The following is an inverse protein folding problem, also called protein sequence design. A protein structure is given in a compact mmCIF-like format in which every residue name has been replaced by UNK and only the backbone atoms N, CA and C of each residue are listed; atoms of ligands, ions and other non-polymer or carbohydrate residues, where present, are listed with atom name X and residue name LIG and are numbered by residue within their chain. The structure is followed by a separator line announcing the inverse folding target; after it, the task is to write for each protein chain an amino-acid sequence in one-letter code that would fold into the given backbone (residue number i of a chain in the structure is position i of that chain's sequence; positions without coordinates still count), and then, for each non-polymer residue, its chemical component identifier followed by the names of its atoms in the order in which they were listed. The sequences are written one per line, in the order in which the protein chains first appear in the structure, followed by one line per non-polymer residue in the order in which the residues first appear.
data_IF_815762633437
#
_entry.id   IF_815762633437
#
_cell.length_a   1.000
_cell.length_b   1.000
_cell.length_c   1.000
_cell.angle_alpha   90.00
_cell.angle_beta   90.00
_cell.angle_gamma   90.00
#
_symmetry.space_group_name_H-M   'P 1'
#
loop_
_entity.id
_entity.type
_entity.pdbx_description
1 polymer ?
#
# COMPACT_ATOMS: atom_id res chain seq x y z
N UNK A 1 -14.66 1.20 10.65
CA UNK A 1 -13.76 1.64 9.22
C UNK A 1 -12.31 1.23 9.42
N UNK A 2 -12.42 0.16 8.41
CA UNK A 2 -10.92 -0.09 8.34
C UNK A 2 -10.06 1.05 7.78
N UNK A 3 -8.61 0.93 7.97
CA UNK A 3 -7.94 1.84 7.60
C UNK A 3 -7.12 1.36 6.40
N UNK A 4 -5.99 1.80 5.52
CA UNK A 4 -5.63 0.93 4.20
C UNK A 4 -4.88 0.30 4.89
N UNK A 5 -3.87 0.36 5.88
CA UNK A 5 -2.68 -0.89 6.36
C UNK A 5 -3.55 -2.12 6.89
N UNK A 6 -5.04 -2.07 6.95
CA UNK A 6 -5.70 -3.44 7.00
C UNK A 6 -6.31 -3.95 5.47
N UNK A 7 -6.93 -3.02 4.71
CA UNK A 7 -6.90 -3.47 3.42
C UNK A 7 -5.55 -3.77 2.39
N UNK A 8 -4.37 -3.48 3.03
CA UNK A 8 -2.79 -4.44 2.24
C UNK A 8 -3.57 -6.16 1.73
N UNK A 9 -3.17 -5.73 0.34
CA UNK A 9 -2.71 -7.50 0.13
C UNK A 9 -1.59 -8.14 1.38
N UNK A 10 -1.62 -9.47 1.16
CA UNK A 10 -0.84 -10.34 2.41
C UNK A 10 0.51 -10.25 1.70
N UNK A 11 0.69 -10.09 0.45
CA UNK A 11 1.65 -10.39 -0.44
C UNK A 11 2.78 -8.67 -0.12
N UNK A 12 1.99 -7.94 0.22
CA UNK A 12 2.61 -5.96 0.57
C UNK A 12 2.49 -6.06 1.96
N UNK A 13 1.82 -6.74 3.39
CA UNK A 13 2.45 -6.82 4.21
C UNK A 13 3.44 -7.82 4.84
N UNK A 14 3.77 -8.46 3.54
CA UNK A 14 5.00 -9.96 3.76
C UNK A 14 6.42 -8.96 3.79
N UNK A 15 6.03 -7.92 2.29
CA UNK A 15 7.27 -7.65 1.61
C UNK A 15 7.88 -6.11 2.89
N UNK A 16 6.78 -5.66 2.98
CA UNK A 16 7.17 -4.64 4.29
C UNK A 16 7.71 -5.23 5.53
N UNK A 17 7.33 -6.31 6.03
CA UNK A 17 7.98 -6.79 7.20
C UNK A 17 9.19 -7.21 7.01
N UNK A 18 9.35 -8.29 5.73
CA UNK A 18 10.61 -8.14 5.38
C UNK A 18 11.51 -7.23 5.39
N UNK A 19 11.38 -6.32 4.99
CA UNK A 19 12.43 -5.09 4.54
C UNK A 19 12.26 -3.76 5.76
N UNK A 20 11.68 -4.00 6.75
CA UNK A 20 11.08 -3.47 7.72
C UNK A 20 12.64 -3.54 8.97
N UNK A 21 13.49 -5.01 8.60
CA UNK A 21 14.96 -5.18 9.26
C UNK A 21 16.04 -4.08 9.23
N UNK A 22 15.68 -3.57 7.41
CA UNK A 22 16.94 -2.85 6.90
C UNK A 22 16.19 -1.39 6.90
N UNK A 23 15.07 -1.25 6.47
CA UNK A 23 14.38 0.24 6.33
C UNK A 23 13.18 0.71 7.51
N UNK A 24 13.89 0.14 8.68
CA UNK A 24 12.55 0.37 10.05
C UNK A 24 11.93 2.00 9.55
N UNK A 25 12.90 2.91 9.44
CA UNK A 25 12.03 4.05 10.08
C UNK A 25 10.97 4.41 8.84
N UNK A 26 11.68 4.14 7.64
CA UNK A 26 10.57 4.04 6.02
C UNK A 26 9.09 3.54 6.26
N UNK A 27 9.82 2.29 6.98
CA UNK A 27 8.61 1.04 6.82
C UNK A 27 7.13 1.76 7.77
N UNK A 28 8.30 1.93 9.24
CA UNK A 28 6.96 2.53 10.14
C UNK A 28 6.63 3.47 9.84
N UNK A 29 7.18 4.78 9.26
CA UNK A 29 6.47 5.80 8.85
C UNK A 29 4.99 5.36 8.05
N UNK A 30 5.58 4.94 6.70
CA UNK A 30 4.59 4.43 5.82
C UNK A 30 2.98 3.58 6.50
N UNK A 31 3.10 2.65 7.33
CA UNK A 31 2.35 2.00 8.29
C UNK A 31 1.73 3.20 9.20
N UNK A 32 2.38 3.67 9.49
CA UNK A 32 1.99 4.95 10.74
C UNK A 32 0.54 6.16 9.39
N UNK A 33 1.05 6.17 8.36
CA UNK A 33 -0.01 6.66 7.63
C UNK A 33 -0.70 5.66 7.08
N UNK A 34 -0.19 5.08 6.71
CA UNK A 34 -1.91 3.86 6.18
C UNK A 34 -2.46 3.53 7.69
N UNK A 35 -2.38 3.38 9.06
CA UNK A 35 -3.23 3.58 9.99
C UNK A 35 -4.08 4.84 10.10
N UNK A 36 -3.69 5.85 9.53
CA UNK A 36 -4.23 7.21 9.33
C UNK A 36 -5.43 7.39 8.71
N UNK A 37 -4.64 6.91 7.17
CA UNK A 37 -5.96 6.98 5.99
C UNK A 37 -6.87 5.82 5.60
N UNK A 38 -8.10 6.30 5.03
CA UNK A 38 -8.92 5.20 5.14
C UNK A 38 -9.18 5.05 3.37
N UNK A 39 -8.71 6.03 2.81
CA UNK A 39 -8.88 6.03 1.77
C UNK A 39 -8.05 6.12 0.53
N UNK A 40 -7.25 5.24 -0.41
CA UNK A 40 -6.21 5.30 -1.78
C UNK A 40 -6.44 6.54 -1.95
N UNK A 41 -7.16 7.94 -2.14
CA UNK A 41 -7.07 8.95 -2.75
C UNK A 41 -6.78 9.89 -1.89
N UNK A 42 -6.22 9.43 -0.56
CA UNK A 42 -6.08 10.58 0.82
C UNK A 42 -4.20 10.27 0.09
N UNK A 43 -3.49 9.17 -0.53
CA UNK A 43 -2.08 8.83 -0.58
C UNK A 43 -1.57 10.02 -1.35
N UNK A 44 -0.61 10.09 -0.71
CA UNK A 44 0.71 10.98 -2.23
C UNK A 44 1.48 9.93 -3.06
N UNK A 45 1.41 10.02 -4.30
CA UNK A 45 1.72 9.42 -5.46
C UNK A 45 3.65 9.05 -4.56
N UNK A 46 4.41 10.06 -4.09
CA UNK A 46 5.56 9.81 -3.25
C UNK A 46 5.72 8.78 -2.07
N UNK A 47 4.25 8.30 -1.30
CA UNK A 47 3.60 7.64 -0.43
C UNK A 47 3.53 6.40 -0.97
N UNK A 48 3.19 6.32 -2.43
CA UNK A 48 2.50 4.75 -2.85
C UNK A 48 4.02 4.76 -3.62
N UNK A 49 4.99 5.46 -4.53
CA UNK A 49 5.88 4.93 -4.70
C UNK A 49 6.68 4.25 -3.41
N UNK A 50 7.40 5.01 -1.99
CA UNK A 50 7.65 4.42 -1.32
C UNK A 50 7.26 3.11 -0.45
N UNK A 51 5.84 2.97 -0.74
CA UNK A 51 5.00 1.64 -0.15
C UNK A 51 5.59 0.25 -1.08
N UNK A 52 5.22 0.60 -2.82
CA UNK A 52 5.38 -0.25 -3.73
C UNK A 52 7.02 -0.62 -3.41
N UNK A 53 8.08 0.07 -3.69
CA UNK A 53 9.55 -0.17 -3.48
C UNK A 53 9.88 -1.03 -1.89
N UNK A 54 9.32 -0.74 -1.16
CA UNK A 54 9.48 -1.11 0.30
C UNK A 54 8.59 -2.58 0.46
N UNK A 55 7.70 -2.47 -0.37
CA UNK A 55 6.92 -3.87 -0.61
C UNK A 55 7.38 -5.10 -1.60
N UNK A 56 8.66 -4.65 -2.14
CA UNK A 56 9.34 -5.82 -3.25
C UNK A 56 7.91 -5.46 -4.21
N UNK A 57 7.26 -4.86 -4.29
CA UNK A 57 6.80 -4.53 -5.88
C UNK A 57 7.39 -4.03 -6.95
N UNK A 58 7.20 -4.75 -8.30
CA UNK A 58 7.70 -4.45 -9.11
C UNK A 58 6.76 -3.14 -9.50
N UNK A 59 7.11 -1.70 -9.80
CA UNK A 59 6.68 -0.47 -10.28
C UNK A 59 6.79 -0.86 -11.31
N UNK A 60 7.15 -1.23 -12.70
CA UNK A 60 7.61 -1.48 -13.97
C UNK A 60 6.59 -2.30 -14.45
N UNK A 61 6.23 -3.11 -13.26
CA UNK A 61 4.81 -3.75 -14.14
C UNK A 61 3.07 -3.18 -13.91
N UNK A 62 3.03 -1.95 -13.61
CA UNK A 62 2.39 -1.53 -13.24
C UNK A 62 1.69 -0.32 -14.30
N UNK A 63 0.27 -1.15 -14.78
CA UNK A 63 -0.20 0.30 -15.38
C UNK A 63 -0.77 1.39 -14.77
N UNK A 64 -1.26 2.16 -15.43
CA UNK A 64 -2.08 3.50 -15.22
C UNK A 64 -3.19 3.20 -14.50
N UNK A 65 -3.90 2.09 -14.36
CA UNK A 65 -4.89 1.95 -13.66
C UNK A 65 -4.43 1.69 -12.61
N UNK A 66 -3.33 0.78 -12.75
CA UNK A 66 -3.09 -0.02 -11.01
C UNK A 66 -2.42 1.16 -10.47
N UNK A 67 -1.95 2.65 -10.53
CA UNK A 67 -1.53 3.39 -10.11
C UNK A 67 -2.59 4.35 -9.29
N UNK A 68 -3.89 4.92 -10.56
CA UNK A 68 -5.13 5.42 -9.83
C UNK A 68 -6.01 4.91 -8.86
N UNK A 69 -6.08 3.26 -8.94
CA UNK A 69 -6.28 2.93 -8.23
C UNK A 69 -5.93 1.77 -6.79
N UNK A 70 -4.62 2.04 -7.26
CA UNK A 70 -3.79 0.93 -5.88
C UNK A 70 -4.31 -0.47 -5.79
N UNK A 71 -4.62 -1.41 -6.96
CA UNK A 71 -4.89 -2.85 -7.28
C UNK A 71 -4.05 -3.79 -6.98
N UNK A 72 -2.70 -3.06 -6.99
CA UNK A 72 -1.54 -4.26 -6.92
C UNK A 72 -1.14 -3.89 -5.49
N UNK A 73 -1.18 -2.87 -4.25
CA UNK A 73 -1.31 -2.59 -3.23
C UNK A 73 -2.37 -2.95 -2.46
N UNK A 74 -3.70 -3.13 -2.32
CA UNK A 74 -4.89 -2.80 -2.10
C UNK A 74 -5.91 -4.07 -2.05
N UNK A 75 -6.50 -4.89 -1.29
CA UNK A 75 -7.28 -5.75 -1.43
C UNK A 75 -8.57 -4.48 -1.83
N UNK A 76 -9.08 -4.97 -3.26
CA UNK A 76 -10.32 -4.34 -3.64
C UNK A 76 -11.14 -4.71 -2.94
N UNK A 77 -12.00 -4.14 -2.66
CA UNK A 77 -13.58 -4.32 -2.06
C UNK A 77 -14.45 -4.80 -2.89
N UNK A 78 -14.30 -6.15 -3.28
CA UNK A 78 -15.59 -6.00 -3.95
C UNK A 78 -16.93 -5.75 -3.99
N UNK A 79 -17.41 -4.66 -4.84
CA UNK A 79 -18.29 -3.71 -5.01
C UNK A 79 -19.48 -4.48 -3.91
N UNK A 80 -19.62 -4.07 -2.71
CA UNK A 80 -20.76 -4.00 -2.58
C UNK A 80 -21.53 -3.57 -3.41
N UNK A 81 -21.92 -3.94 -4.36
CA UNK A 81 -23.12 -4.02 -4.95
C UNK A 81 -24.88 -3.91 -3.96
N UNK A 82 -25.26 -2.75 -4.13
CA UNK A 82 -26.53 -2.92 -2.90
C UNK A 82 -27.61 -2.08 -3.96
#
# INVERSE_FOLDING_TARGET
MENLYEQLLPKVKYGLNKNKASYSSTVKHIIAKLHVYDRYTQMTIEEIRTLATFSDQDLFTWSTFDWKWGNKLFKQDEEKES
#
